data_IF_512394897228
#
_entry.id   IF_512394897228
#
_cell.length_a   1.000
_cell.length_b   1.000
_cell.length_c   1.000
_cell.angle_alpha   90.00
_cell.angle_beta   90.00
_cell.angle_gamma   90.00
#
_symmetry.space_group_name_H-M   'P 1'
#
loop_
_entity.id
_entity.type
_entity.pdbx_description
1 polymer ?
#
# COMPACT_ATOMS: atom_id res chain seq x y z
N UNK A 1 16.97 0.74 17.24
CA UNK A 1 16.02 1.02 16.11
C UNK A 1 16.04 0.59 14.58
N UNK A 2 15.62 0.24 14.09
CA UNK A 2 16.03 -0.17 12.51
C UNK A 2 15.67 1.31 11.56
N UNK A 3 16.69 1.70 11.27
CA UNK A 3 17.00 2.84 10.29
C UNK A 3 16.45 2.66 8.87
N UNK A 4 15.43 3.67 8.67
CA UNK A 4 14.18 3.69 7.69
C UNK A 4 14.34 5.05 7.34
N UNK A 5 14.32 5.35 5.85
CA UNK A 5 14.38 6.52 5.38
C UNK A 5 13.18 6.25 3.82
N UNK A 6 12.32 7.62 3.49
CA UNK A 6 11.33 7.27 2.66
C UNK A 6 11.44 8.50 2.04
N UNK A 7 11.33 8.10 0.78
CA UNK A 7 11.77 9.00 -0.62
C UNK A 7 10.56 9.30 -1.47
N UNK A 8 10.09 10.23 -1.46
CA UNK A 8 8.99 10.61 -2.20
C UNK A 8 9.63 10.66 -3.77
N UNK A 9 9.33 9.97 -4.73
CA UNK A 9 9.38 9.61 -6.14
C UNK A 9 10.20 10.67 -6.53
N UNK A 10 11.41 11.29 -6.62
CA UNK A 10 11.76 12.22 -7.59
C UNK A 10 13.21 11.30 -8.52
N UNK A 11 13.66 11.37 -9.53
CA UNK A 11 14.24 10.73 -10.15
C UNK A 11 15.68 11.11 -10.30
N UNK A 12 16.42 12.62 -9.28
CA UNK A 12 17.41 12.99 -9.26
C UNK A 12 18.34 12.59 -7.84
N UNK A 13 17.29 11.74 -7.03
CA UNK A 13 17.97 11.44 -4.88
C UNK A 13 18.26 10.41 -5.00
N UNK A 14 18.28 9.43 -6.54
CA UNK A 14 17.97 8.04 -5.87
C UNK A 14 19.04 7.24 -5.56
N UNK A 15 20.56 7.97 -6.63
CA UNK A 15 21.61 7.19 -6.60
C UNK A 15 22.44 7.44 -5.03
N UNK A 16 22.37 8.99 -4.85
CA UNK A 16 23.64 8.93 -3.98
C UNK A 16 23.63 8.87 -2.48
N UNK A 17 22.10 8.55 -1.47
CA UNK A 17 22.24 8.18 -0.70
C UNK A 17 21.58 6.67 0.12
N UNK A 18 20.79 5.63 -1.35
CA UNK A 18 20.53 4.11 -0.57
C UNK A 18 21.92 3.51 -1.03
N UNK A 19 22.97 3.53 -1.59
CA UNK A 19 24.09 3.26 -1.53
C UNK A 19 25.29 3.63 -0.47
N UNK A 20 25.33 4.65 0.14
CA UNK A 20 26.34 5.53 1.01
C UNK A 20 25.81 4.90 2.38
N UNK A 21 25.03 4.44 2.91
CA UNK A 21 24.02 4.23 3.85
C UNK A 21 23.69 2.83 4.51
N UNK A 22 24.30 2.22 5.35
CA UNK A 22 23.70 0.93 5.38
C UNK A 22 22.19 0.80 6.31
N UNK A 23 21.53 1.32 5.57
CA UNK A 23 19.76 1.17 5.76
C UNK A 23 19.28 -0.70 6.09
N UNK A 24 18.39 -0.48 7.04
CA UNK A 24 17.50 -1.78 7.07
C UNK A 24 16.31 -1.97 6.31
N UNK A 25 15.83 -0.67 5.86
CA UNK A 25 14.63 -0.44 5.01
C UNK A 25 14.55 0.96 4.48
N UNK A 26 14.30 0.83 2.75
CA UNK A 26 14.11 1.80 1.71
C UNK A 26 12.70 1.83 0.97
N UNK A 27 11.87 3.02 1.69
CA UNK A 27 10.54 2.96 1.21
C UNK A 27 10.64 3.95 -0.27
N UNK A 28 9.80 3.46 -1.00
CA UNK A 28 9.24 4.23 -2.20
C UNK A 28 7.79 4.53 -2.47
N UNK A 29 7.85 6.02 -2.10
CA UNK A 29 6.59 5.94 -2.39
C UNK A 29 5.97 6.67 -3.30
N UNK A 30 4.75 5.99 -4.47
CA UNK A 30 4.75 6.18 -5.79
C UNK A 30 3.30 6.01 -5.62
N UNK A 31 2.94 7.29 -6.57
CA UNK A 31 1.18 7.17 -6.52
C UNK A 31 0.55 6.35 -7.56
N UNK A 32 -0.51 6.60 -6.93
CA UNK A 32 -1.43 4.91 -7.13
C UNK A 32 -1.79 5.04 -8.83
N UNK A 33 -2.42 5.80 -9.17
CA UNK A 33 -3.34 6.55 -10.49
C UNK A 33 -2.40 6.33 -11.53
N UNK A 34 -0.72 6.14 -10.86
CA UNK A 34 0.11 6.01 -12.42
C UNK A 34 0.59 4.56 -12.70
N UNK A 35 -0.09 4.76 -13.98
CA UNK A 35 0.22 3.05 -14.90
C UNK A 35 1.45 3.96 -15.78
N UNK A 36 1.83 4.77 -15.56
CA UNK A 36 3.19 5.62 -16.43
C UNK A 36 4.68 4.59 -15.62
N UNK A 37 5.89 5.96 -16.52
CA UNK A 37 6.98 5.19 -16.30
C UNK A 37 7.65 5.21 -14.93
N UNK A 38 6.80 6.01 -14.18
CA UNK A 38 7.53 6.05 -12.67
C UNK A 38 7.54 5.10 -11.90
N UNK A 39 6.56 4.45 -12.39
CA UNK A 39 5.96 3.35 -11.06
C UNK A 39 6.91 2.04 -11.50
N UNK A 40 6.63 2.13 -12.78
CA UNK A 40 8.10 0.57 -13.35
C UNK A 40 9.58 0.89 -12.92
N UNK A 41 10.18 2.47 -12.33
CA UNK A 41 11.50 2.46 -12.13
C UNK A 41 12.35 1.80 -11.23
N UNK A 42 11.54 1.58 -9.90
CA UNK A 42 12.08 1.02 -9.03
C UNK A 42 12.14 -0.63 -8.74
N UNK A 43 10.77 -1.19 -9.84
CA UNK A 43 11.01 -2.44 -10.10
C UNK A 43 11.67 -2.97 -11.33
N UNK A 44 11.95 -1.80 -12.25
CA UNK A 44 13.31 -2.06 -13.08
C UNK A 44 14.59 -2.76 -12.92
N UNK A 45 14.85 -1.83 -12.07
CA UNK A 45 16.00 -1.97 -11.71
C UNK A 45 16.68 -2.14 -10.45
N UNK A 46 15.11 -3.39 -10.22
CA UNK A 46 15.41 -4.72 -8.82
C UNK A 46 15.77 -4.11 -7.87
N UNK A 47 15.18 -3.09 -7.24
CA UNK A 47 15.77 -2.06 -6.15
C UNK A 47 14.08 -2.38 -5.35
N UNK A 48 13.17 -2.45 -5.54
CA UNK A 48 11.87 -2.92 -5.19
C UNK A 48 11.61 -4.06 -5.18
N UNK A 49 11.22 -4.70 -4.24
CA UNK A 49 11.23 -6.60 -4.31
C UNK A 49 9.69 -6.28 -3.32
N UNK A 50 9.15 -5.90 -2.50
CA UNK A 50 7.83 -5.76 -2.28
C UNK A 50 7.13 -4.46 -2.66
N UNK A 51 5.33 -4.78 -2.74
CA UNK A 51 4.89 -3.51 -2.92
C UNK A 51 3.81 -4.06 -1.98
N UNK A 52 3.73 -2.99 -1.46
CA UNK A 52 2.19 -2.94 -0.78
C UNK A 52 1.28 -1.88 -1.22
N UNK A 53 0.20 -2.22 -1.48
CA UNK A 53 -0.99 -1.25 -1.88
C UNK A 53 -1.80 -0.75 -1.00
N UNK A 54 -1.82 0.30 -0.54
CA UNK A 54 -2.53 1.12 -0.14
C UNK A 54 -3.65 1.29 -0.56
N UNK A 55 -5.30 1.28 -0.13
CA UNK A 55 -6.56 0.99 -0.90
C UNK A 55 -7.80 1.48 0.39
N UNK A 56 -8.82 1.56 -0.25
CA UNK A 56 -9.65 2.22 0.82
C UNK A 56 -11.49 1.54 -0.17
N UNK A 57 -12.39 1.50 0.12
CA UNK A 57 -13.34 0.90 0.17
C UNK A 57 -14.03 1.97 -1.08
N UNK A 58 -13.46 2.77 -1.93
CA UNK A 58 -14.20 3.66 -2.85
C UNK A 58 -13.67 2.57 -4.05
N UNK A 59 -14.72 2.71 -4.91
CA UNK A 59 -14.98 1.93 -6.33
C UNK A 59 -13.38 2.32 -7.27
N UNK A 60 -13.29 4.12 -6.97
CA UNK A 60 -11.37 4.10 -7.77
C UNK A 60 -10.63 3.73 -7.46
N UNK A 61 -10.28 3.56 -5.61
CA UNK A 61 -9.09 3.33 -5.57
C UNK A 61 -8.73 1.36 -5.28
N UNK A 62 -10.25 0.67 -5.87
CA UNK A 62 -9.99 -0.78 -6.02
C UNK A 62 -9.70 -0.82 -7.34
N UNK A 63 -10.48 0.38 -8.02
CA UNK A 63 -9.56 -0.16 -9.48
C UNK A 63 -8.57 0.29 -9.76
N UNK A 64 -7.75 1.31 -9.14
CA UNK A 64 -6.47 1.50 -9.47
C UNK A 64 -5.40 0.38 -8.62
N UNK A 65 -5.77 -0.33 -7.04
CA UNK A 65 -5.09 -1.16 -6.42
C UNK A 65 -5.46 -2.76 -7.79
N UNK A 66 -6.76 -2.72 -8.65
CA UNK A 66 -5.92 -3.93 -9.41
C UNK A 66 -5.45 -3.49 -10.93
N UNK A 67 -5.04 -2.28 -11.37
CA UNK A 67 -4.33 -1.92 -12.64
C UNK A 67 -3.33 -1.69 -11.97
N UNK A 68 -2.51 -1.71 -10.26
CA UNK A 68 -1.09 -1.99 -10.52
C UNK A 68 -0.72 -2.75 -9.95
N UNK A 69 -1.93 -4.04 -9.19
CA UNK A 69 -1.53 -5.68 -9.44
C UNK A 69 -1.64 -6.14 -10.97
N UNK A 70 -1.64 -5.66 -12.22
CA UNK A 70 -1.66 -5.80 -13.29
C UNK A 70 -0.56 -5.29 -14.11
N UNK A 71 0.02 -4.19 -12.95
CA UNK A 71 1.57 -3.75 -13.67
C UNK A 71 2.31 -4.62 -12.71
N UNK A 72 1.72 -5.42 -11.46
CA UNK A 72 3.03 -6.24 -10.83
C UNK A 72 3.14 -7.79 -12.01
N UNK A 73 2.18 -7.87 -12.12
CA UNK A 73 2.07 -9.14 -12.93
C UNK A 73 3.01 -9.22 -14.29
N UNK A 74 3.11 -8.01 -14.80
CA UNK A 74 3.97 -7.86 -16.02
C UNK A 74 5.31 -7.54 -15.84
N UNK A 75 5.72 -7.21 -14.76
CA UNK A 75 7.03 -7.47 -14.00
C UNK A 75 7.61 -7.88 -13.40
N UNK A 76 6.55 -8.96 -12.86
CA UNK A 76 7.43 -9.96 -11.69
C UNK A 76 8.26 -11.05 -12.63
N UNK A 77 8.21 -11.50 -13.79
CA UNK A 77 9.34 -12.04 -14.07
C UNK A 77 10.39 -11.22 -14.40
N UNK A 78 10.54 -9.98 -14.88
CA UNK A 78 11.61 -9.53 -15.29
C UNK A 78 12.46 -8.90 -14.01
N UNK A 79 11.81 -9.00 -13.02
CA UNK A 79 12.10 -8.12 -11.69
C UNK A 79 11.69 -8.45 -10.46
N UNK A 80 11.64 -9.43 -10.51
CA UNK A 80 11.18 -10.16 -9.13
C UNK A 80 10.09 -9.59 -8.24
N UNK A 81 9.86 -8.92 -8.29
CA UNK A 81 8.53 -7.71 -7.65
C UNK A 81 7.62 -8.62 -6.89
N UNK A 82 7.06 -8.52 -6.21
CA UNK A 82 5.91 -9.33 -5.31
C UNK A 82 4.74 -8.56 -4.99
N UNK A 83 3.61 -8.83 -4.99
CA UNK A 83 2.86 -7.89 -3.56
C UNK A 83 3.18 -8.82 -2.64
N UNK A 84 3.17 -7.91 -1.61
CA UNK A 84 3.22 -8.07 -0.03
C UNK A 84 1.80 -8.25 0.34
N UNK A 85 1.40 -7.19 0.29
CA UNK A 85 -0.38 -7.60 0.45
C UNK A 85 -1.21 -6.12 0.60
N UNK A 86 -2.60 -5.92 0.81
CA UNK A 86 -3.48 -4.84 1.02
C UNK A 86 -2.98 -3.72 2.36
N UNK A 87 -3.45 -2.94 2.15
CA UNK A 87 -2.90 -1.61 3.59
C UNK A 87 -4.61 -1.09 3.08
N UNK A 88 -5.49 -1.32 4.16
CA UNK A 88 -6.95 -0.47 3.69
C UNK A 88 -6.60 0.34 5.01
N UNK A 89 -6.64 2.19 3.84
CA UNK A 89 -6.77 3.24 4.70
C UNK A 89 -7.78 3.62 4.60
N UNK A 90 -8.66 3.97 5.68
CA UNK A 90 -10.51 3.62 5.65
C UNK A 90 -10.66 5.35 5.15
N UNK A 91 -11.86 4.70 4.43
CA UNK A 91 -12.61 6.11 4.32
C UNK A 91 -13.70 6.31 4.64
N UNK A 92 -14.12 5.20 5.71
CA UNK A 92 -15.45 4.64 5.88
C UNK A 92 -16.17 4.03 5.19
N UNK A 93 -16.41 3.97 4.13
CA UNK A 93 -17.37 2.83 3.36
C UNK A 93 -17.82 2.28 4.38
N UNK A 94 -19.15 2.13 4.12
CA UNK A 94 -19.69 0.65 4.66
C UNK A 94 -19.17 -0.98 4.05
N UNK A 95 -18.96 -1.60 5.32
CA UNK A 95 -18.04 -2.71 4.95
C UNK A 95 -17.00 -3.01 4.22
N UNK A 96 -16.18 -1.59 5.01
CA UNK A 96 -15.03 -1.51 4.03
C UNK A 96 -13.81 -2.59 4.12
N UNK A 97 -14.03 -2.74 5.91
CA UNK A 97 -12.93 -3.80 5.96
C UNK A 97 -13.10 -5.34 5.53
N UNK A 98 -14.84 -5.73 5.40
CA UNK A 98 -15.02 -7.27 4.55
C UNK A 98 -14.81 -7.21 3.35
N UNK A 99 -15.08 -5.82 2.47
CA UNK A 99 -14.81 -5.84 0.83
C UNK A 99 -13.33 -5.86 0.75
N UNK A 100 -12.40 -5.07 1.41
CA UNK A 100 -10.83 -5.17 0.70
C UNK A 100 -10.56 -6.19 1.36
N UNK A 101 -11.19 -7.35 2.61
CA UNK A 101 -10.67 -8.84 2.61
C UNK A 101 -10.77 -9.36 1.73
N UNK A 102 -12.46 -9.51 0.81
CA UNK A 102 -12.47 -10.22 -0.45
C UNK A 102 -11.80 -10.02 -1.33
N UNK A 103 -11.57 -8.87 -1.79
CA UNK A 103 -10.90 -8.30 -3.01
C UNK A 103 -9.19 -8.74 -2.91
N UNK A 104 -8.76 -8.97 -1.20
CA UNK A 104 -7.48 -9.74 -1.10
C UNK A 104 -7.54 -10.73 -1.49
N UNK A 105 -8.38 -11.47 -1.20
CA UNK A 105 -8.87 -13.08 -1.24
C UNK A 105 -9.00 -13.38 -3.00
N UNK A 106 -9.45 -12.79 -4.06
CA UNK A 106 -9.56 -12.89 -5.32
C UNK A 106 -8.36 -12.73 -5.65
N UNK A 107 -7.74 -11.42 -5.14
CA UNK A 107 -6.21 -11.35 -6.13
C UNK A 107 -5.31 -12.26 -5.61
N UNK A 108 -5.33 -13.09 -4.63
CA UNK A 108 -4.61 -14.15 -4.12
C UNK A 108 -3.60 -13.51 -2.93
N UNK A 109 -3.92 -12.52 -2.21
CA UNK A 109 -3.16 -12.09 -1.40
C UNK A 109 -3.85 -11.97 -0.03
N UNK A 110 -3.26 -10.98 1.13
CA UNK A 110 -3.94 -10.92 1.92
C UNK A 110 -3.98 -8.99 2.39
N UNK A 111 -5.19 -8.96 3.25
CA UNK A 111 -5.04 -7.73 3.22
C UNK A 111 -3.94 -7.50 4.96
N UNK A 112 -2.73 -6.66 4.99
CA UNK A 112 -1.74 -6.64 5.83
C UNK A 112 -2.95 -5.82 7.70
N UNK A 113 -3.42 -4.86 6.87
CA UNK A 113 -4.05 -4.36 7.55
C UNK A 113 -4.84 -3.19 7.55
N UNK A 114 -6.20 -3.39 8.83
CA UNK A 114 -6.90 -2.13 8.25
C UNK A 114 -6.50 -0.56 9.19
N UNK A 115 -6.63 0.04 8.44
CA UNK A 115 -6.07 1.42 9.47
C UNK A 115 -7.62 2.23 9.17
N UNK A 116 -8.15 2.62 10.46
CA UNK A 116 -9.29 3.29 10.83
C UNK A 116 -9.23 4.64 10.42
N UNK A 117 -10.16 5.34 9.73
CA UNK A 117 -10.24 6.89 9.94
C UNK A 117 -9.95 7.41 11.36
N UNK A 118 -9.00 8.28 11.32
CA UNK A 118 -8.88 9.21 12.57
C UNK A 118 -8.93 11.13 12.41
N UNK A 119 -9.69 11.44 12.75
CA UNK A 119 -8.92 13.27 13.29
C UNK A 119 -7.57 13.20 13.71
N UNK A 120 -7.16 12.54 14.38
CA UNK A 120 -5.95 12.65 15.28
C UNK A 120 -4.67 13.06 13.93
N UNK A 121 -5.54 12.43 12.50
CA UNK A 121 -4.25 12.33 11.10
C UNK A 121 -4.11 13.87 11.51
N UNK A 122 -5.55 14.12 10.96
CA UNK A 122 -5.24 15.95 10.35
C UNK A 122 -4.51 16.96 11.27
N UNK A 123 -4.90 16.82 13.09
CA UNK A 123 -4.58 17.82 14.17
C UNK A 123 -2.84 17.63 13.88
N UNK A 124 -2.40 16.30 13.19
CA UNK A 124 -0.61 16.29 13.90
C UNK A 124 -0.27 16.53 12.08
N UNK A 125 -0.81 16.34 10.87
CA UNK A 125 -0.46 17.27 9.91
C UNK A 125 -0.44 18.45 10.14
N UNK A 126 -1.44 19.30 10.74
CA UNK A 126 -1.61 21.01 10.95
C UNK A 126 -0.47 21.14 11.64
N UNK A 127 0.27 20.19 12.97
CA UNK A 127 1.03 20.71 13.39
C UNK A 127 3.00 20.17 13.19
N UNK A 128 2.35 19.79 11.83
CA UNK A 128 3.53 19.14 10.96
C UNK A 128 4.56 18.15 11.66
N UNK A 129 3.75 17.28 11.91
CA UNK A 129 4.04 15.78 12.70
C UNK A 129 3.01 14.82 12.06
N UNK A 130 3.83 13.37 12.49
CA UNK A 130 3.19 12.43 12.19
C UNK A 130 2.34 11.98 13.65
N UNK A 131 1.64 11.29 13.34
CA UNK A 131 0.59 10.82 14.42
C UNK A 131 1.46 10.59 15.57
N UNK A 132 2.42 9.41 15.60
CA UNK A 132 3.35 8.92 16.74
C UNK A 132 4.26 9.87 17.65
N UNK A 133 4.60 10.72 16.84
CA UNK A 133 5.48 12.72 17.30
C UNK A 133 4.55 13.45 17.66
N UNK A 134 3.03 13.41 17.87
CA UNK A 134 2.32 14.38 18.29
C UNK A 134 1.43 13.90 19.40
N UNK A 135 1.31 12.81 19.24
CA UNK A 135 0.95 12.12 20.47
C UNK A 135 1.14 10.21 20.51
N UNK A 136 1.97 10.70 20.93
CA UNK A 136 2.70 8.74 20.91
C UNK A 136 1.59 7.61 21.66
N UNK A 137 0.81 8.13 22.37
CA UNK A 137 0.14 7.21 23.44
C UNK A 137 -1.59 7.31 22.54
N UNK A 138 -1.94 8.02 21.14
CA UNK A 138 -2.97 7.57 21.09
C UNK A 138 -3.41 6.40 20.45
N UNK A 139 -4.91 6.28 20.43
CA UNK A 139 -4.92 4.62 19.67
C UNK A 139 -4.54 4.36 17.98
N UNK A 140 -4.35 5.40 17.50
CA UNK A 140 -4.13 5.75 15.74
C UNK A 140 -2.50 5.61 15.96
N UNK A 141 -1.63 5.82 17.02
CA UNK A 141 -0.53 5.64 16.76
C UNK A 141 -0.23 4.49 16.91
N UNK A 142 -0.44 3.87 17.51
CA UNK A 142 -0.64 2.04 17.77
C UNK A 142 -1.07 1.53 16.39
N UNK A 143 -2.31 1.62 16.00
CA UNK A 143 -2.50 1.24 14.45
C UNK A 143 -1.07 1.52 13.62
N UNK A 144 -0.57 2.38 13.31
CA UNK A 144 0.72 2.71 12.58
C UNK A 144 1.86 1.59 12.97
N UNK A 145 2.20 1.34 14.46
CA UNK A 145 3.25 0.73 14.68
C UNK A 145 2.23 -0.88 14.89
N UNK A 146 1.28 -1.29 14.50
CA UNK A 146 0.98 -2.34 14.20
C UNK A 146 0.92 -3.08 12.43
N UNK A 147 0.98 -2.33 11.77
CA UNK A 147 1.11 -1.78 10.58
C UNK A 147 2.41 -2.03 10.17
N UNK A 148 3.23 -1.58 10.91
CA UNK A 148 4.93 -1.90 11.04
C UNK A 148 5.52 -3.23 11.39
N UNK A 149 4.91 -3.46 11.88
CA UNK A 149 5.39 -4.64 12.35
C UNK A 149 4.53 -5.81 11.74
N UNK A 150 3.68 -5.76 10.99
CA UNK A 150 2.86 -6.47 10.19
C UNK A 150 3.74 -6.59 8.96
N UNK A 151 4.31 -5.44 8.32
CA UNK A 151 4.96 -5.38 7.35
C UNK A 151 6.41 -6.41 7.50
N UNK A 152 6.93 -5.91 8.29
CA UNK A 152 8.54 -6.66 9.16
C UNK A 152 8.16 -7.83 9.30
N UNK A 153 7.21 -8.40 9.53
CA UNK A 153 7.01 -10.13 10.13
C UNK A 153 6.11 -10.80 8.85
N UNK A 154 6.27 -10.50 7.64
CA UNK A 154 5.31 -10.29 6.44
C UNK A 154 6.44 -11.47 5.78
N UNK A 155 5.74 -12.62 5.54
CA UNK A 155 6.50 -13.76 4.95
C UNK A 155 5.69 -14.40 3.93
N UNK A 156 4.41 -13.48 3.27
CA UNK A 156 3.39 -13.57 1.98
C UNK A 156 3.72 -12.87 0.48
N UNK A 157 4.62 -13.33 0.17
CA UNK A 157 4.91 -12.37 -1.43
C UNK A 157 4.32 -12.85 -2.53
N UNK A 158 2.75 -12.77 -3.07
CA UNK A 158 2.85 -13.37 -4.47
C UNK A 158 2.91 -12.20 -5.60
N UNK A 159 2.40 -13.12 -6.56
CA UNK A 159 2.24 -12.67 -8.06
C UNK A 159 0.60 -13.00 -8.01
N UNK A 160 0.07 -11.16 -7.75
CA UNK A 160 -1.63 -11.46 -7.59
C UNK A 160 -2.49 -11.32 -9.05
N UNK A 161 -3.50 -12.04 -8.79
CA UNK A 161 -4.70 -12.38 -9.98
C UNK A 161 -5.27 -11.26 -10.61
N UNK A 162 -4.93 -10.06 -11.34
CA UNK A 162 -5.87 -9.03 -11.28
C UNK A 162 -7.45 -9.60 -12.04
N UNK A 163 -8.27 -8.95 -11.69
CA UNK A 163 -9.80 -9.22 -11.64
C UNK A 163 -10.36 -8.78 -13.02
N UNK A 164 -11.15 -9.41 -13.69
CA UNK A 164 -11.74 -8.39 -14.62
C UNK A 164 -12.70 -7.09 -14.21
N UNK A 165 -12.90 -6.14 -14.89
CA UNK A 165 -13.50 -5.08 -14.33
C UNK A 165 -14.99 -5.41 -13.74
N UNK A 166 -15.61 -6.20 -15.00
CA UNK A 166 -16.96 -7.15 -14.11
C UNK A 166 -16.97 -7.86 -12.80
N UNK A 167 -16.00 -8.51 -12.62
CA UNK A 167 -16.10 -9.28 -11.41
C UNK A 167 -15.58 -8.00 -9.95
N UNK A 168 -15.06 -7.26 -10.58
CA UNK A 168 -14.46 -5.96 -9.16
C UNK A 168 -15.91 -5.00 -8.85
N UNK A 169 -16.86 -4.74 -9.93
CA UNK A 169 -18.27 -4.16 -9.90
C UNK A 169 -19.15 -5.24 -8.88
N UNK A 170 -18.89 -6.78 -9.83
CA UNK A 170 -20.03 -7.47 -8.73
C UNK A 170 -19.58 -7.25 -6.81
N UNK A 171 -18.18 -7.35 -6.87
CA UNK A 171 -17.69 -6.80 -5.61
C UNK A 171 -18.02 -6.24 -4.84
N UNK A 172 -18.38 -5.09 -5.52
CA UNK A 172 -18.69 -3.70 -4.71
C UNK A 172 -20.09 -3.47 -4.94
N UNK A 173 -21.31 -4.08 -5.60
CA UNK A 173 -22.04 -4.46 -5.03
C UNK A 173 -21.99 -5.05 -4.21
N UNK A 174 -21.90 -6.69 -4.07
CA UNK A 174 -22.07 -7.76 -2.94
C UNK A 174 -22.09 -6.93 -1.09
N UNK A 175 -20.97 -5.82 -1.49
CA UNK A 175 -20.48 -5.35 -0.19
C UNK A 175 -21.30 -4.19 0.07
N UNK A 176 -22.60 -3.41 -0.40
CA UNK A 176 -23.39 -2.68 -0.41
C UNK A 176 -22.59 -1.18 -1.28
N UNK A 177 -22.39 -1.83 -2.14
CA UNK A 177 -22.73 0.21 -3.02
C UNK A 177 -23.99 -0.65 -4.16
N UNK A 178 -25.10 -0.31 -3.07
CA UNK A 178 -25.98 -0.80 -3.73
C UNK A 178 -26.84 0.34 -4.39
N UNK A 179 -26.82 0.30 -5.73
CA UNK A 179 -27.59 1.20 -6.97
C UNK A 179 -28.89 1.65 -5.98
#
# INVERSE_FOLDING_TARGET
PPRSTLFPYTTLFRSAYADSEELDYVFYDVLGDVVCGGFAMPIREGKAQEIYIVVSGEMMAMYAANNICKGIVKFAEAGGVRLGGLICNSRKVDNEAEMILALAEKLGTQMIHFVPRDNMVQRAEINRKTVIEFDPNHPQADEYRALARKIDANDMKVIPTPLAIEELEKLLIEYGIAA
#
